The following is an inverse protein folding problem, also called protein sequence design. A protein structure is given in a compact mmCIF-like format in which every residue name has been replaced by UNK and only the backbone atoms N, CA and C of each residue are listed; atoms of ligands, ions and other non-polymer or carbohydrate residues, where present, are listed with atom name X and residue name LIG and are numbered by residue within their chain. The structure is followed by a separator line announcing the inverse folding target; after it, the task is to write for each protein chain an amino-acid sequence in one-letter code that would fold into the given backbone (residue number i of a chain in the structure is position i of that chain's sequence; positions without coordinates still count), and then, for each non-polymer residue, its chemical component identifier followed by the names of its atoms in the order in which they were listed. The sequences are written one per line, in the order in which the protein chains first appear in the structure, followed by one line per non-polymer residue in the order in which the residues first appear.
data_IF_379701750430
#
_entry.id   IF_379701750430
#
_cell.length_a   1.000
_cell.length_b   1.000
_cell.length_c   1.000
_cell.angle_alpha   90.00
_cell.angle_beta   90.00
_cell.angle_gamma   90.00
#
_symmetry.space_group_name_H-M   'P 1'
#
loop_
_entity.id
_entity.type
_entity.pdbx_description
1 polymer ?
#
# COMPACT_ATOMS: atom_id res chain seq x y z
N UNK A 1 14.84 -23.45 -24.01
CA UNK A 1 15.21 -23.25 -22.96
C UNK A 1 16.55 -23.67 -22.74
N UNK A 2 17.94 -23.00 -22.49
CA UNK A 2 19.38 -23.33 -22.45
C UNK A 2 19.13 -23.94 -20.75
N UNK A 3 19.93 -24.66 -19.91
CA UNK A 3 19.94 -25.51 -18.80
C UNK A 3 20.30 -24.48 -17.95
N UNK A 4 20.88 -22.88 -18.17
CA UNK A 4 20.60 -21.83 -17.53
C UNK A 4 19.77 -21.16 -16.95
N UNK A 5 18.91 -20.99 -18.44
CA UNK A 5 17.69 -20.02 -18.28
C UNK A 5 16.50 -20.95 -17.62
N UNK A 6 16.65 -22.20 -17.62
CA UNK A 6 15.42 -23.10 -16.64
C UNK A 6 16.09 -22.49 -15.28
N UNK A 7 17.43 -22.87 -14.86
CA UNK A 7 17.77 -22.29 -13.43
C UNK A 7 17.35 -21.15 -12.97
N UNK A 8 17.24 -19.31 -13.58
CA UNK A 8 16.98 -18.11 -13.88
C UNK A 8 16.28 -18.15 -13.63
N UNK A 9 14.98 -19.47 -14.48
CA UNK A 9 13.59 -19.13 -14.06
C UNK A 9 12.61 -19.58 -12.94
N UNK A 10 13.83 -20.69 -12.33
CA UNK A 10 13.18 -21.27 -11.49
C UNK A 10 13.75 -20.57 -9.81
N UNK A 11 15.03 -20.20 -10.22
CA UNK A 11 15.38 -18.46 -8.65
C UNK A 11 14.30 -17.44 -8.82
N UNK A 12 14.44 -16.80 -10.42
CA UNK A 12 13.54 -15.99 -10.37
C UNK A 12 11.90 -15.71 -9.47
N UNK A 13 11.43 -17.45 -9.77
CA UNK A 13 10.12 -17.92 -9.14
C UNK A 13 10.07 -18.07 -7.66
N UNK A 14 11.13 -18.62 -7.45
CA UNK A 14 11.46 -18.80 -6.09
C UNK A 14 11.12 -17.83 -4.84
N UNK A 15 12.26 -16.92 -5.14
CA UNK A 15 12.78 -16.02 -4.86
C UNK A 15 11.94 -14.23 -5.04
N UNK A 16 11.27 -14.51 -5.91
CA UNK A 16 10.30 -13.43 -6.66
C UNK A 16 10.67 -11.82 -7.06
N UNK A 17 11.62 -12.31 -7.63
CA UNK A 17 12.47 -11.63 -8.38
C UNK A 17 11.94 -11.01 -9.58
N UNK A 18 10.53 -9.96 -9.19
CA UNK A 18 9.51 -9.61 -10.56
C UNK A 18 8.97 -8.02 -10.21
N UNK A 19 9.54 -7.61 -9.51
CA UNK A 19 9.52 -6.11 -8.59
C UNK A 19 10.36 -4.65 -9.30
N UNK A 20 10.09 -3.98 -10.01
CA UNK A 20 11.34 -2.88 -10.38
C UNK A 20 12.24 -3.08 -9.60
N UNK A 21 12.46 -2.91 -8.23
CA UNK A 21 13.52 -3.13 -7.51
C UNK A 21 14.41 -4.49 -7.45
N UNK A 22 13.71 -5.64 -7.12
CA UNK A 22 14.66 -6.54 -7.38
C UNK A 22 15.15 -6.98 -8.69
N UNK A 23 14.07 -6.44 -10.19
CA UNK A 23 15.37 -6.19 -11.18
C UNK A 23 16.36 -5.07 -11.33
N UNK A 24 16.40 -4.38 -10.94
CA UNK A 24 17.48 -3.61 -10.48
C UNK A 24 18.35 -3.96 -9.96
N UNK A 25 18.09 -4.47 -8.57
CA UNK A 25 19.10 -5.11 -8.12
C UNK A 25 19.73 -6.72 -8.73
N UNK A 26 19.35 -7.40 -9.08
CA UNK A 26 19.73 -8.23 -10.20
C UNK A 26 20.26 -8.27 -11.15
N UNK A 27 20.10 -7.14 -12.29
CA UNK A 27 21.20 -6.14 -13.18
C UNK A 27 21.73 -6.02 -12.55
N UNK A 28 21.86 -5.30 -11.22
CA UNK A 28 23.41 -4.12 -10.85
C UNK A 28 24.04 -5.67 -10.67
N UNK A 29 23.97 -6.20 -9.53
CA UNK A 29 24.63 -6.95 -9.08
C UNK A 29 25.26 -8.47 -10.19
N UNK A 30 24.46 -8.36 -11.16
CA UNK A 30 25.05 -9.21 -12.41
C UNK A 30 26.00 -8.53 -13.47
N UNK A 31 26.56 -7.33 -13.06
CA UNK A 31 26.97 -6.15 -13.86
C UNK A 31 28.23 -6.28 -12.92
N UNK A 32 27.97 -5.80 -11.85
CA UNK A 32 28.87 -5.92 -10.71
C UNK A 32 29.74 -6.75 -10.63
N UNK A 33 28.71 -8.14 -10.65
CA UNK A 33 29.83 -9.54 -10.68
C UNK A 33 30.70 -9.57 -11.81
N UNK A 34 30.44 -9.42 -13.12
CA UNK A 34 30.97 -9.48 -14.30
C UNK A 34 32.32 -8.72 -14.53
N UNK A 35 32.68 -7.66 -13.40
CA UNK A 35 33.83 -7.31 -13.22
C UNK A 35 35.10 -7.61 -12.11
N UNK A 36 34.20 -8.73 -11.50
CA UNK A 36 35.02 -9.72 -11.22
C UNK A 36 35.31 -11.27 -11.34
N UNK A 37 35.82 -11.97 -11.00
CA UNK A 37 36.35 -14.01 -11.01
C UNK A 37 35.47 -14.17 -9.89
N UNK A 38 34.41 -15.08 -10.23
CA UNK A 38 34.41 -16.05 -8.95
C UNK A 38 35.90 -16.31 -7.94
N UNK A 39 35.13 -16.23 -6.91
CA UNK A 39 34.14 -16.82 -6.25
C UNK A 39 33.66 -15.71 -5.78
N UNK A 40 32.56 -15.08 -5.54
CA UNK A 40 31.96 -13.88 -5.45
C UNK A 40 31.60 -13.90 -3.74
N UNK A 41 31.95 -13.41 -3.12
CA UNK A 41 32.22 -12.79 -1.52
C UNK A 41 30.72 -11.72 -1.63
N UNK A 42 29.36 -12.03 -0.86
CA UNK A 42 28.78 -11.01 -0.73
C UNK A 42 28.65 -9.88 0.13
N UNK A 43 29.57 -9.94 1.01
CA UNK A 43 30.16 -8.60 1.75
C UNK A 43 30.92 -7.81 0.76
N UNK A 44 31.73 -8.49 -0.38
CA UNK A 44 32.22 -7.36 -1.45
C UNK A 44 31.20 -6.36 -2.03
N UNK A 45 29.76 -6.73 -2.16
CA UNK A 45 28.13 -5.83 -2.78
C UNK A 45 27.66 -4.79 -1.35
N UNK A 46 27.67 -5.09 0.01
CA UNK A 46 27.47 -4.30 0.67
C UNK A 46 28.95 -2.81 1.16
N UNK A 47 28.15 -1.97 1.47
CA UNK A 47 28.85 -0.45 2.32
C UNK A 47 29.61 -1.28 3.39
N UNK A 48 30.42 -0.17 3.81
CA UNK A 48 30.92 -0.28 4.56
C UNK A 48 30.03 -0.56 5.91
N UNK A 49 29.05 0.37 6.07
CA UNK A 49 28.10 0.11 7.55
C UNK A 49 27.40 -1.27 7.17
N UNK A 50 27.50 -2.44 6.29
CA UNK A 50 26.48 -3.42 6.03
C UNK A 50 25.45 -2.76 5.72
N UNK A 51 24.48 -1.76 5.91
CA UNK A 51 23.12 -1.65 5.57
C UNK A 51 22.34 -1.71 4.44
N UNK A 52 23.25 -1.45 3.33
CA UNK A 52 22.93 -1.39 1.69
C UNK A 52 23.68 -1.72 1.04
N UNK A 53 23.14 -2.15 -0.41
CA UNK A 53 24.15 -3.07 -1.55
C UNK A 53 25.16 -2.22 -1.47
N UNK A 54 26.57 -1.88 -1.75
CA UNK A 54 27.09 -0.58 -2.04
C UNK A 54 27.01 -0.32 -3.79
N UNK A 55 26.63 1.10 -3.99
CA UNK A 55 26.56 1.48 -5.11
C UNK A 55 25.44 1.23 -6.12
N UNK A 56 24.27 0.34 -5.52
CA UNK A 56 22.92 0.52 -6.29
C UNK A 56 22.04 1.91 -6.14
N UNK A 57 21.95 2.30 -7.05
CA UNK A 57 20.89 3.44 -7.39
C UNK A 57 20.62 3.50 -8.73
N UNK A 58 19.73 5.02 -8.70
CA UNK A 58 18.97 4.92 -10.25
C UNK A 58 20.67 5.16 -11.13
N UNK A 59 21.26 5.81 -11.13
CA UNK A 59 22.27 6.10 -11.34
C UNK A 59 22.43 5.58 -12.39
N UNK A 60 23.36 3.84 -11.82
CA UNK A 60 23.82 3.18 -11.90
C UNK A 60 23.21 1.46 -12.91
N UNK A 61 21.35 1.69 -12.54
CA UNK A 61 20.64 1.06 -12.84
C UNK A 61 20.56 1.20 -14.48
N UNK A 62 20.42 3.21 -14.64
CA UNK A 62 20.31 3.55 -15.60
C UNK A 62 21.08 3.72 -16.63
N UNK A 63 22.47 3.59 -16.15
CA UNK A 63 23.55 3.17 -17.46
C UNK A 63 23.54 1.78 -17.93
N UNK A 64 23.48 0.83 -16.97
CA UNK A 64 23.03 -0.47 -17.77
C UNK A 64 21.99 -0.49 -18.54
N UNK A 65 20.81 0.09 -18.35
CA UNK A 65 19.29 -0.27 -19.25
C UNK A 65 20.06 0.58 -20.39
N UNK A 66 20.91 1.77 -20.41
CA UNK A 66 20.70 2.30 -21.49
C UNK A 66 21.94 1.92 -22.62
N UNK A 67 22.59 1.41 -21.66
CA UNK A 67 23.69 0.10 -22.95
C UNK A 67 22.73 -1.02 -23.55
N UNK A 68 21.52 -1.07 -23.31
CA UNK A 68 20.57 -2.50 -23.85
C UNK A 68 19.57 -1.43 -24.70
N UNK A 69 19.65 0.22 -25.14
CA UNK A 69 18.39 0.90 -25.88
C UNK A 69 17.51 1.42 -24.80
N UNK A 70 17.39 1.43 -23.82
CA UNK A 70 16.53 1.55 -22.83
C UNK A 70 16.40 2.59 -22.29
N UNK A 71 15.98 4.02 -22.39
CA UNK A 71 15.87 5.06 -22.08
C UNK A 71 14.85 4.97 -20.89
N UNK A 72 13.87 3.69 -20.43
CA UNK A 72 12.67 4.21 -19.35
C UNK A 72 13.34 3.93 -18.36
N UNK A 73 12.84 5.12 -17.24
CA UNK A 73 13.25 4.97 -16.10
C UNK A 73 12.73 3.76 -15.34
N UNK A 74 13.08 2.44 -14.90
CA UNK A 74 12.55 1.36 -13.91
C UNK A 74 12.32 1.32 -12.70
N UNK A 75 13.51 2.70 -11.92
CA UNK A 75 12.87 2.46 -10.15
C UNK A 75 13.58 3.81 -10.08
N UNK A 76 12.51 5.04 -9.41
CA UNK A 76 13.03 5.97 -9.08
C UNK A 76 14.61 6.13 -7.76
N UNK A 77 13.92 5.38 -7.04
CA UNK A 77 15.68 5.10 -5.78
C UNK A 77 16.72 3.84 -6.10
N UNK A 78 16.33 3.19 -7.21
CA UNK A 78 17.23 2.37 -7.96
C UNK A 78 17.03 0.80 -6.91
N UNK A 79 16.03 0.55 -6.12
CA UNK A 79 16.19 -0.46 -5.15
C UNK A 79 16.87 -0.30 -3.68
N UNK A 80 17.26 0.82 -3.36
CA UNK A 80 18.03 1.26 -2.00
C UNK A 80 17.15 1.00 -1.23
N UNK A 81 16.37 -0.15 -0.60
CA UNK A 81 15.27 -0.59 0.69
C UNK A 81 16.31 -1.43 1.34
N UNK A 82 16.27 -0.91 2.32
CA UNK A 82 17.32 -1.67 4.01
C UNK A 82 17.33 -2.83 3.84
N UNK A 83 16.08 -3.96 4.29
CA UNK A 83 16.21 -5.35 4.89
C UNK A 83 15.72 -6.41 3.56
N UNK A 84 15.18 -6.04 2.54
CA UNK A 84 14.39 -6.60 1.52
C UNK A 84 16.01 -6.91 0.62
N UNK A 85 16.04 -5.86 0.27
CA UNK A 85 17.43 -6.28 -1.11
C UNK A 85 18.36 -6.43 -0.43
N UNK A 86 19.11 -6.58 0.81
CA UNK A 86 20.39 -7.75 1.15
C UNK A 86 20.32 -9.02 1.28
N UNK A 87 19.10 -9.59 1.81
CA UNK A 87 18.65 -11.08 1.57
C UNK A 87 18.63 -11.43 0.22
N UNK A 88 18.06 -10.88 -0.36
CA UNK A 88 17.62 -11.06 -2.14
C UNK A 88 19.26 -10.96 -2.93
N UNK A 89 20.06 -9.45 -2.36
CA UNK A 89 21.45 -9.46 -2.95
C UNK A 89 22.51 -11.03 -2.63
N UNK A 90 22.01 -11.45 -1.27
CA UNK A 90 23.01 -12.31 -0.91
C UNK A 90 22.71 -13.78 -1.31
N UNK A 91 21.01 -14.31 -1.76
CA UNK A 91 20.60 -15.26 -2.30
C UNK A 91 21.26 -15.63 -4.18
N UNK A 92 21.20 -14.09 -4.40
CA UNK A 92 21.54 -14.06 -5.86
C UNK A 92 23.09 -13.97 -6.07
N UNK A 93 24.03 -13.77 -4.94
CA UNK A 93 25.19 -14.46 -5.13
C UNK A 93 25.56 -15.54 -4.98
N UNK A 94 25.09 -16.27 -4.20
CA UNK A 94 24.76 -17.69 -4.04
C UNK A 94 24.62 -18.42 -5.38
N UNK A 95 24.03 -18.01 -5.83
CA UNK A 95 23.46 -18.72 -7.41
C UNK A 95 23.98 -18.38 -8.20
N UNK A 96 24.79 -17.11 -8.45
CA UNK A 96 25.65 -16.59 -9.13
C UNK A 96 27.27 -17.76 -8.75
N UNK A 97 27.51 -18.26 -7.53
CA UNK A 97 28.61 -19.16 -7.59
C UNK A 97 28.40 -20.30 -7.77
N UNK A 98 26.82 -20.78 -7.56
CA UNK A 98 26.74 -22.09 -8.11
C UNK A 98 26.49 -22.48 -9.32
N UNK A 99 26.02 -21.24 -10.55
CA UNK A 99 26.45 -21.56 -11.89
C UNK A 99 28.37 -21.31 -12.23
N UNK A 100 28.65 -20.75 -11.55
CA UNK A 100 30.23 -20.75 -11.86
C UNK A 100 30.38 -22.19 -11.26
N UNK A 101 30.28 -22.66 -10.19
CA UNK A 101 30.57 -24.23 -10.33
C UNK A 101 30.40 -25.11 -11.55
N UNK A 102 29.29 -24.65 -11.81
CA UNK A 102 28.73 -25.98 -12.80
C UNK A 102 29.13 -25.30 -14.16
N UNK A 103 30.56 -24.32 -14.68
CA UNK A 103 30.56 -23.49 -15.40
C UNK A 103 29.46 -23.52 -16.89
N UNK A 104 28.51 -23.22 -15.89
CA UNK A 104 27.49 -21.98 -16.77
C UNK A 104 27.35 -20.85 -16.28
N UNK A 105 28.42 -19.86 -15.91
CA UNK A 105 28.56 -18.80 -16.17
C UNK A 105 28.61 -17.61 -16.90
N UNK A 106 27.77 -17.10 -17.67
CA UNK A 106 27.70 -16.55 -18.68
C UNK A 106 26.65 -14.83 -18.36
N UNK A 107 28.05 -14.08 -17.65
CA UNK A 107 27.44 -12.65 -17.50
C UNK A 107 26.35 -11.70 -18.88
N UNK A 108 27.18 -12.34 -20.15
CA UNK A 108 26.17 -11.72 -21.02
C UNK A 108 24.70 -12.03 -21.09
N UNK A 109 24.86 -13.71 -21.39
CA UNK A 109 23.55 -14.38 -21.57
C UNK A 109 22.93 -14.01 -20.23
N UNK A 110 22.93 -13.74 -19.02
CA UNK A 110 22.69 -13.96 -17.30
C UNK A 110 21.45 -11.93 -17.26
N UNK A 111 22.36 -10.89 -17.70
CA UNK A 111 22.34 -10.02 -17.90
C UNK A 111 21.23 -9.75 -19.12
N UNK A 112 21.16 -10.27 -20.05
CA UNK A 112 20.63 -10.36 -21.46
C UNK A 112 19.27 -10.43 -21.01
N UNK A 113 19.48 -12.24 -20.23
CA UNK A 113 18.02 -12.27 -19.95
C UNK A 113 17.43 -11.68 -18.75
N UNK A 114 18.00 -10.89 -17.49
CA UNK A 114 17.30 -9.86 -16.97
C UNK A 114 17.01 -8.68 -17.90
N UNK A 115 17.51 -8.12 -18.70
CA UNK A 115 16.90 -7.32 -19.72
C UNK A 115 15.26 -7.66 -20.65
N UNK A 116 15.46 -8.65 -20.93
CA UNK A 116 13.77 -9.31 -21.66
C UNK A 116 13.29 -9.48 -20.27
N UNK A 117 13.84 -9.80 -18.85
CA UNK A 117 12.38 -9.47 -17.81
C UNK A 117 11.84 -8.11 -17.92
N UNK A 118 12.81 -7.56 -18.08
CA UNK A 118 12.63 -5.73 -17.68
C UNK A 118 12.05 -5.63 -18.78
N UNK A 119 11.68 -5.75 -20.26
CA UNK A 119 10.96 -5.20 -21.16
C UNK A 119 9.93 -6.22 -20.93
N UNK A 120 10.04 -7.44 -20.34
CA UNK A 120 8.35 -8.30 -20.33
C UNK A 120 7.84 -7.20 -19.36
N UNK A 121 8.43 -6.78 -18.08
CA UNK A 121 8.09 -5.73 -16.99
C UNK A 121 7.16 -4.28 -17.88
N UNK A 122 8.21 -3.99 -18.33
CA UNK A 122 7.89 -2.84 -19.57
C UNK A 122 6.69 -2.99 -21.03
N UNK A 123 6.67 -4.20 -21.49
CA UNK A 123 5.76 -4.86 -21.97
C UNK A 123 4.00 -5.20 -21.47
N UNK A 124 4.35 -5.79 -20.31
CA UNK A 124 3.16 -6.35 -19.57
C UNK A 124 2.92 -5.10 -18.81
N UNK A 125 3.36 -3.96 -18.88
CA UNK A 125 3.09 -2.42 -18.08
C UNK A 125 2.77 -1.36 -19.36
N UNK A 126 2.69 -1.51 -20.98
CA UNK A 126 3.12 -0.94 -22.07
C UNK A 126 2.97 0.10 -21.65
N UNK A 127 2.44 1.37 -20.46
CA UNK A 127 2.45 2.03 -20.38
C UNK A 127 3.02 2.87 -19.26
N UNK A 128 4.15 3.81 -18.91
CA UNK A 128 4.70 4.45 -17.88
C UNK A 128 3.50 5.87 -17.79
N UNK A 129 2.91 5.89 -18.75
CA UNK A 129 1.45 6.56 -18.92
C UNK A 129 0.07 6.34 -18.08
N UNK A 130 0.49 4.98 -17.73
CA UNK A 130 -1.07 4.45 -17.26
C UNK A 130 -0.60 3.74 -15.72
N UNK A 131 0.29 3.64 -14.87
CA UNK A 131 0.62 3.21 -14.32
C UNK A 131 1.39 4.77 -12.98
N UNK A 132 1.93 4.92 -13.53
CA UNK A 132 2.26 6.78 -12.78
C UNK A 132 0.79 7.50 -12.14
N UNK A 133 -0.22 7.24 -13.62
CA UNK A 133 -1.44 8.17 -13.71
C UNK A 133 -2.06 7.34 -12.87
N UNK A 134 -2.48 5.93 -12.88
CA UNK A 134 -3.22 5.28 -11.40
C UNK A 134 -2.38 4.96 -10.35
N UNK A 135 -1.37 5.42 -10.05
CA UNK A 135 -1.03 5.74 -8.57
C UNK A 135 -0.92 7.10 -8.30
N UNK A 136 -1.18 7.95 -9.25
CA UNK A 136 -1.63 9.70 -8.86
C UNK A 136 -2.58 10.07 -9.52
N UNK A 137 -4.05 8.91 -10.00
CA UNK A 137 -5.38 9.67 -10.29
C UNK A 137 -6.07 9.29 -9.04
N UNK A 138 -6.71 10.42 -8.44
CA UNK A 138 -7.60 10.20 -7.84
C UNK A 138 -8.44 9.32 -7.63
N UNK A 139 -9.75 8.47 -6.99
CA UNK A 139 -10.55 7.78 -6.97
C UNK A 139 -11.40 8.27 -8.03
N UNK A 140 -12.09 7.85 -9.22
CA UNK A 140 -13.75 8.17 -10.12
C UNK A 140 -14.39 7.78 -9.07
N UNK A 141 -15.03 8.91 -8.92
CA UNK A 141 -16.84 8.96 -8.02
C UNK A 141 -17.57 9.16 -9.08
N UNK A 142 -18.91 8.23 -9.50
CA UNK A 142 -19.61 8.65 -9.60
C UNK A 142 -21.29 8.66 -9.31
N UNK A 143 -21.58 9.96 -9.29
CA UNK A 143 -22.84 10.25 -8.74
C UNK A 143 -23.71 9.78 -9.20
N UNK A 144 -24.03 8.59 -9.75
CA UNK A 144 -25.42 8.05 -10.40
C UNK A 144 -26.86 8.02 -9.71
N UNK A 145 -27.67 8.66 -10.28
CA UNK A 145 -28.78 8.78 -9.30
C UNK A 145 -29.62 7.28 -9.24
N UNK A 146 -29.46 6.53 -10.07
CA UNK A 146 -30.21 4.79 -9.99
C UNK A 146 -29.91 4.57 -8.77
N UNK A 147 -28.21 4.78 -8.12
CA UNK A 147 -27.77 4.23 -6.81
C UNK A 147 -27.92 4.43 -5.93
N UNK A 148 -27.80 3.48 -4.68
CA UNK A 148 -27.98 4.13 -3.26
C UNK A 148 -27.25 4.65 -2.86
N UNK A 149 -26.78 5.40 -2.11
CA UNK A 149 -25.48 6.00 -1.29
C UNK A 149 -24.49 5.28 -0.37
N UNK A 150 -25.40 4.23 -0.30
CA UNK A 150 -24.58 3.28 0.37
C UNK A 150 -23.75 2.35 -1.02
N UNK A 151 -24.42 2.07 -2.32
CA UNK A 151 -23.90 1.80 -3.28
C UNK A 151 -22.37 2.31 -3.75
N UNK A 152 -22.94 4.13 -3.66
CA UNK A 152 -21.93 4.91 -3.75
C UNK A 152 -20.49 5.04 -3.61
N UNK A 153 -21.27 4.68 -1.95
CA UNK A 153 -19.80 4.11 -0.52
C UNK A 153 -19.10 2.88 -1.28
N UNK A 154 -19.80 1.72 -1.65
CA UNK A 154 -19.22 0.43 -1.42
C UNK A 154 -18.53 0.44 -2.55
N UNK A 155 -18.74 1.14 -4.02
CA UNK A 155 -17.56 1.50 -5.04
C UNK A 155 -16.55 2.02 -5.14
N UNK A 156 -16.57 3.16 -3.93
CA UNK A 156 -15.82 3.94 -3.37
C UNK A 156 -14.25 2.91 -2.88
N UNK A 157 -14.84 2.66 -1.80
CA UNK A 157 -14.20 1.35 -0.94
C UNK A 157 -13.94 0.29 -1.85
N UNK A 158 -14.96 -0.95 -2.76
CA UNK A 158 -13.98 -1.58 -3.47
C UNK A 158 -12.95 -1.08 -4.48
N UNK A 159 -13.33 -0.06 -5.18
CA UNK A 159 -11.82 0.59 -5.76
C UNK A 159 -10.72 0.96 -5.07
N UNK A 160 -10.76 1.53 -3.47
CA UNK A 160 -9.36 1.40 -2.85
C UNK A 160 -9.10 0.15 -2.37
N UNK A 161 -9.81 -1.49 -2.23
CA UNK A 161 -9.55 -2.84 -1.72
C UNK A 161 -8.79 -2.64 -3.10
N UNK A 162 -9.36 -2.90 -4.64
CA UNK A 162 -8.45 -3.02 -5.93
C UNK A 162 -6.96 -2.46 -6.09
N UNK A 163 -7.28 -1.16 -5.76
CA UNK A 163 -5.63 -0.63 -5.61
C UNK A 163 -4.71 -0.86 -4.64
N UNK A 164 -5.30 -1.30 -3.35
CA UNK A 164 -4.46 -1.79 -2.54
C UNK A 164 -4.02 -3.55 -2.95
N UNK A 165 -4.71 -4.60 -3.62
CA UNK A 165 -4.24 -5.59 -4.43
C UNK A 165 -2.79 -5.22 -5.50
N UNK A 166 -3.46 -3.93 -6.00
CA UNK A 166 -2.07 -3.73 -6.97
C UNK A 166 -1.17 -3.21 -6.17
N UNK A 167 -1.18 -3.01 -4.86
CA UNK A 167 0.34 -1.73 -4.12
C UNK A 167 0.12 -2.79 -2.90
N UNK A 168 0.55 -3.75 -2.94
CA UNK A 168 1.24 -5.05 -2.07
C UNK A 168 2.26 -3.79 -0.87
N UNK A 169 2.07 -3.99 0.42
CA UNK A 169 2.34 -2.72 1.88
C UNK A 169 1.94 -2.03 1.60
N UNK A 170 1.39 -1.60 1.01
CA UNK A 170 -0.23 -0.11 1.32
C UNK A 170 -1.20 -0.44 1.79
N UNK A 171 -1.40 0.01 2.72
CA UNK A 171 -2.73 -0.53 3.25
C UNK A 171 -3.93 0.67 2.79
N UNK A 172 -4.14 1.12 1.37
CA UNK A 172 -5.04 1.80 1.02
C UNK A 172 -6.27 2.35 0.99
N UNK A 173 -7.23 0.48 1.44
CA UNK A 173 -8.36 0.92 2.00
C UNK A 173 -8.62 1.36 3.47
N UNK A 174 -7.37 0.74 4.38
CA UNK A 174 -7.39 1.08 5.53
C UNK A 174 -7.87 2.66 5.83
N UNK A 175 -6.77 3.66 5.00
CA UNK A 175 -6.62 4.83 4.66
C UNK A 175 -8.16 5.55 4.45
N UNK A 176 -8.71 4.53 3.15
CA UNK A 176 -9.55 5.80 2.78
C UNK A 176 -10.83 5.73 3.67
N UNK A 177 -10.81 4.21 4.09
CA UNK A 177 -12.12 4.05 5.43
C UNK A 177 -11.64 5.18 6.44
N UNK A 178 -10.31 5.40 7.02
CA UNK A 178 -10.13 6.12 8.12
C UNK A 178 -10.46 7.67 7.50
N UNK A 179 -9.64 8.31 6.54
CA UNK A 179 -10.15 9.56 6.47
C UNK A 179 -11.92 9.97 5.77
N UNK A 180 -12.28 8.91 5.17
CA UNK A 180 -13.82 8.59 4.80
C UNK A 180 -14.78 9.31 6.33
N UNK A 181 -14.08 8.22 7.40
CA UNK A 181 -14.87 8.85 8.79
C UNK A 181 -14.37 10.20 8.95
N UNK A 182 -13.10 10.30 8.98
CA UNK A 182 -12.92 11.85 9.61
C UNK A 182 -13.44 12.82 8.39
N UNK A 183 -13.73 12.63 7.48
CA UNK A 183 -14.72 13.91 6.74
C UNK A 183 -16.32 13.89 7.43
N UNK A 184 -16.72 12.77 7.20
CA UNK A 184 -17.78 12.60 7.52
C UNK A 184 -18.30 13.07 9.18
N UNK A 185 -17.25 12.76 9.92
CA UNK A 185 -17.17 13.65 11.61
C UNK A 185 -17.07 14.96 11.20
N UNK A 186 -16.40 15.72 10.76
CA UNK A 186 -15.91 17.07 10.51
C UNK A 186 -16.98 17.27 9.70
N UNK A 187 -17.32 17.67 8.80
CA UNK A 187 -19.08 17.67 8.15
C UNK A 187 -19.99 17.36 9.48
N UNK A 188 -20.23 16.71 9.98
CA UNK A 188 -21.27 16.71 11.12
C UNK A 188 -21.15 17.50 12.64
N UNK A 189 -19.68 18.33 12.60
CA UNK A 189 -18.87 18.45 13.76
C UNK A 189 -18.43 19.41 13.58
N UNK A 190 -18.48 21.07 13.10
CA UNK A 190 -17.28 22.08 12.11
C UNK A 190 -16.77 22.15 13.38
N UNK A 191 -17.62 22.76 14.53
CA UNK A 191 -16.99 23.13 15.89
C UNK A 191 -16.02 22.09 16.29
N UNK A 192 -15.66 20.80 16.12
CA UNK A 192 -14.98 20.08 17.33
C UNK A 192 -13.53 20.25 16.42
N UNK A 193 -12.51 20.00 16.79
CA UNK A 193 -11.26 20.09 16.41
C UNK A 193 -11.08 18.41 16.45
N UNK A 194 -10.79 17.86 15.00
CA UNK A 194 -10.52 16.73 15.01
C UNK A 194 -8.89 16.69 14.80
N UNK A 195 -8.19 15.90 15.34
CA UNK A 195 -6.96 15.80 14.69
C UNK A 195 -7.33 14.62 13.56
N UNK A 196 -6.27 14.95 12.43
CA UNK A 196 -6.34 14.32 11.39
C UNK A 196 -5.06 13.46 11.21
N UNK A 197 -4.69 12.15 10.65
CA UNK A 197 -3.42 12.01 11.03
C UNK A 197 -3.16 11.52 9.71
N UNK A 198 -1.76 11.60 9.56
CA UNK A 198 -1.23 10.18 7.94
C UNK A 198 -1.32 8.82 8.50
N UNK A 199 -2.20 7.91 7.42
CA UNK A 199 -1.84 6.58 7.45
C UNK A 199 -0.84 5.97 7.99
N UNK A 200 0.29 7.02 6.92
CA UNK A 200 1.40 6.38 7.30
C UNK A 200 2.30 6.58 8.45
N UNK A 201 1.77 7.40 9.38
CA UNK A 201 2.41 7.53 10.31
C UNK A 201 2.56 6.39 11.12
N UNK A 202 3.66 5.49 11.11
CA UNK A 202 3.35 4.67 12.35
C UNK A 202 3.11 4.75 13.74
N UNK A 203 2.40 3.51 14.42
CA UNK A 203 2.13 3.88 15.95
C UNK A 203 4.04 3.73 16.35
N UNK A 204 4.76 4.89 16.77
CA UNK A 204 5.18 5.19 17.83
C UNK A 204 4.13 5.12 19.14
N UNK A 205 5.05 4.59 20.46
CA UNK A 205 4.04 4.94 21.27
C UNK A 205 3.05 5.73 22.03
N UNK A 206 2.77 6.46 21.00
CA UNK A 206 1.52 7.59 21.21
C UNK A 206 0.77 6.80 22.09
N UNK A 207 0.21 6.85 22.98
CA UNK A 207 -0.89 6.49 23.92
C UNK A 207 -2.60 6.83 22.94
N UNK A 208 -2.30 6.60 21.92
CA UNK A 208 -3.73 6.89 21.04
C UNK A 208 -4.74 5.89 21.22
N UNK A 209 -5.74 6.26 21.95
CA UNK A 209 -7.10 5.61 22.10
C UNK A 209 -7.57 4.97 20.99
N UNK A 210 -7.79 5.61 19.56
CA UNK A 210 -8.31 5.23 18.14
C UNK A 210 -7.57 6.13 17.13
N UNK A 211 -8.14 6.05 16.37
CA UNK A 211 -8.45 6.71 15.09
C UNK A 211 -8.37 7.91 15.39
N UNK A 212 -9.38 8.43 16.05
CA UNK A 212 -10.19 9.43 16.14
C UNK A 212 -10.83 9.47 18.21
N UNK A 213 -10.68 10.29 18.86
CA UNK A 213 -11.29 10.45 20.08
C UNK A 213 -12.11 12.00 20.23
N UNK A 214 -13.52 11.26 20.30
CA UNK A 214 -14.09 12.79 20.42
C UNK A 214 -14.90 12.54 21.59
N UNK A 215 -15.08 13.70 22.35
CA UNK A 215 -15.89 13.61 24.02
C UNK A 215 -15.04 12.19 24.20
N UNK A 216 -15.60 10.68 25.35
CA UNK A 216 -15.54 9.84 25.91
C UNK A 216 -15.43 8.60 24.27
N UNK A 217 -15.02 8.64 23.38
CA UNK A 217 -15.49 7.96 22.18
C UNK A 217 -14.62 8.02 21.65
N UNK A 218 -13.90 6.63 21.91
CA UNK A 218 -12.45 6.14 20.86
C UNK A 218 -12.95 5.73 19.59
N UNK A 219 -12.89 5.99 18.22
CA UNK A 219 -13.01 5.32 17.37
C UNK A 219 -12.25 4.64 16.56
N UNK A 220 -11.97 3.56 16.18
CA UNK A 220 -11.43 2.58 15.49
C UNK A 220 -12.04 2.40 14.11
N UNK A 221 -11.10 2.61 13.24
CA UNK A 221 -11.38 2.25 12.17
C UNK A 221 -10.63 1.09 11.32
N UNK A 222 -11.06 -0.01 10.71
CA UNK A 222 -10.34 -1.19 10.30
C UNK A 222 -10.65 -1.94 8.91
N UNK A 223 -10.54 -2.50 8.28
CA UNK A 223 -10.62 -3.23 6.99
C UNK A 223 -11.32 -4.54 7.58
N UNK A 224 -10.15 -5.01 8.67
CA UNK A 224 -10.30 -6.47 9.65
C UNK A 224 -10.27 -6.02 10.65
N UNK A 225 -11.34 -5.92 11.56
CA UNK A 225 -10.95 -6.43 13.07
C UNK A 225 -10.15 -7.59 13.79
N UNK A 226 -9.23 -7.55 14.66
CA UNK A 226 -8.31 -8.79 15.24
C UNK A 226 -8.77 -8.46 16.72
N UNK A 227 -8.14 -9.66 17.31
CA UNK A 227 -8.49 -9.90 18.71
C UNK A 227 -7.29 -8.63 19.35
N UNK A 228 -6.11 -8.46 18.87
CA UNK A 228 -5.49 -6.89 19.21
C UNK A 228 -6.15 -5.61 19.25
N UNK A 229 -7.24 -5.39 18.31
CA UNK A 229 -7.65 -4.47 18.57
C UNK A 229 -9.17 -4.78 19.47
N UNK A 230 -9.40 -5.60 20.05
CA UNK A 230 -10.47 -5.66 20.79
C UNK A 230 -10.01 -5.68 22.12
N UNK A 231 -8.69 -5.79 22.47
CA UNK A 231 -7.66 -5.77 23.51
C UNK A 231 -7.68 -4.51 24.10
N UNK A 232 -7.23 -3.54 22.92
CA UNK A 232 -7.41 -1.95 22.74
C UNK A 232 -8.52 -1.75 23.08
N UNK A 233 -9.89 -1.94 23.01
CA UNK A 233 -10.70 -1.59 23.30
C UNK A 233 -11.43 -1.93 24.57
N UNK A 234 -11.26 -3.02 25.33
CA UNK A 234 -11.05 -3.44 26.73
C UNK A 234 -10.16 -2.35 27.42
N UNK A 235 -8.93 -2.02 27.25
CA UNK A 235 -8.38 -1.12 28.01
C UNK A 235 -8.60 0.41 27.59
N UNK A 236 -9.69 1.12 26.47
CA UNK A 236 -10.24 2.32 26.72
C UNK A 236 -11.63 1.76 27.71
N UNK A 237 -11.99 0.64 27.74
CA UNK A 237 -13.29 0.47 28.52
C UNK A 237 -12.57 0.98 30.19
N UNK A 238 -11.58 0.18 30.50
CA UNK A 238 -11.04 0.52 31.42
C UNK A 238 -10.73 1.99 32.30
N UNK A 239 -10.51 2.28 30.99
CA UNK A 239 -9.92 3.91 31.13
C UNK A 239 -11.07 5.21 31.09
N UNK A 240 -12.67 3.89 30.93
CA UNK A 240 -14.42 4.97 31.01
C UNK A 240 -14.62 5.46 29.61
N UNK A 241 -13.66 5.29 28.78
CA UNK A 241 -13.76 5.55 27.15
C UNK A 241 -14.89 4.30 26.63
N UNK A 242 -15.43 4.89 25.86
CA UNK A 242 -16.50 4.39 24.52
C UNK A 242 -16.03 4.32 23.89
N UNK A 243 -15.44 2.80 23.07
CA UNK A 243 -15.00 2.49 21.88
C UNK A 243 -16.34 2.02 20.83
N UNK A 244 -15.78 2.51 19.69
CA UNK A 244 -16.52 2.35 18.92
C UNK A 244 -15.53 2.19 17.46
N UNK A 245 -15.76 0.71 16.99
CA UNK A 245 -15.24 -0.22 16.11
C UNK A 245 -16.24 0.33 14.70
N UNK A 246 -15.42 0.89 13.27
CA UNK A 246 -16.18 0.91 12.16
C UNK A 246 -15.47 0.24 11.54
N UNK A 247 -16.08 -0.84 10.47
CA UNK A 247 -15.53 -2.12 9.67
C UNK A 247 -16.37 -2.28 8.54
N UNK A 248 -15.66 -2.70 7.53
CA UNK A 248 -16.55 -3.17 6.15
C UNK A 248 -17.55 -3.87 6.64
N UNK A 249 -18.98 -4.10 5.83
CA UNK A 249 -19.46 -5.01 5.91
C UNK A 249 -19.42 -6.90 6.40
N UNK A 250 -18.07 -7.32 5.55
CA UNK A 250 -17.57 -8.50 5.97
C UNK A 250 -16.60 -8.45 7.75
N UNK A 251 -16.22 -7.52 7.91
CA UNK A 251 -15.43 -7.55 8.68
C UNK A 251 -16.35 -6.95 10.04
N UNK A 252 -17.82 -6.41 10.54
CA UNK A 252 -18.90 -6.85 11.28
C UNK A 252 -19.30 -8.02 12.27
N UNK A 253 -19.15 -9.13 11.92
CA UNK A 253 -19.60 -10.16 12.22
C UNK A 253 -18.45 -10.70 12.98
N UNK A 254 -17.19 -10.86 12.19
CA UNK A 254 -16.05 -11.08 12.70
C UNK A 254 -15.41 -9.96 14.10
N UNK A 255 -15.78 -8.46 14.14
CA UNK A 255 -15.91 -8.13 15.47
C UNK A 255 -16.46 -8.32 16.30
N UNK A 256 -17.79 -8.36 16.04
CA UNK A 256 -18.97 -9.12 16.94
C UNK A 256 -18.23 -10.46 18.05
N UNK A 257 -17.60 -11.69 17.03
CA UNK A 257 -17.52 -12.83 17.23
C UNK A 257 -16.28 -12.69 18.62
N UNK A 258 -15.36 -11.66 18.25
CA UNK A 258 -14.44 -11.29 18.60
C UNK A 258 -14.66 -10.48 20.17
N UNK A 259 -15.78 -8.91 20.19
CA UNK A 259 -15.79 -8.82 21.18
C UNK A 259 -17.16 -9.55 22.29
N UNK A 260 -17.07 -10.82 21.62
CA UNK A 260 -18.22 -12.15 22.41
C UNK A 260 -17.04 -12.60 22.93
N UNK A 261 -15.96 -12.96 22.68
CA UNK A 261 -15.00 -13.99 22.99
C UNK A 261 -14.35 -12.91 24.22
N UNK A 262 -14.19 -11.61 24.15
CA UNK A 262 -13.52 -11.29 24.97
C UNK A 262 -15.06 -10.21 26.22
N UNK A 263 -15.72 -10.75 26.20
CA UNK A 263 -16.98 -10.63 27.05
C UNK A 263 -17.32 -9.16 27.45
N UNK A 264 -17.30 -8.23 25.71
CA UNK A 264 -17.32 -7.12 26.02
C UNK A 264 -18.25 -6.77 24.95
N UNK A 265 -19.29 -7.43 23.97
CA UNK A 265 -19.89 -7.30 22.86
C UNK A 265 -21.08 -6.43 23.12
N UNK A 266 -21.42 -6.34 24.47
CA UNK A 266 -22.38 -5.65 25.07
C UNK A 266 -21.96 -4.21 25.23
N UNK A 267 -20.60 -3.73 24.75
CA UNK A 267 -19.87 -2.56 25.50
C UNK A 267 -19.32 -1.71 24.53
N UNK A 268 -19.44 -2.27 23.41
CA UNK A 268 -18.11 -1.73 22.04
C UNK A 268 -19.50 -1.61 21.05
N UNK A 269 -19.48 -0.20 20.64
CA UNK A 269 -20.08 -0.37 19.40
C UNK A 269 -19.39 -0.49 18.18
N UNK A 270 -20.02 -1.49 17.49
CA UNK A 270 -19.79 -2.14 16.02
C UNK A 270 -20.51 -1.68 14.51
N UNK A 271 -20.24 -0.84 13.83
CA UNK A 271 -20.50 -0.63 12.74
C UNK A 271 -20.24 -0.38 11.53
N UNK A 272 -21.01 -0.57 10.96
CA UNK A 272 -20.75 -1.08 9.27
C UNK A 272 -20.30 0.33 8.55
N UNK A 273 -18.95 0.52 7.61
CA UNK A 273 -18.86 2.51 7.23
C UNK A 273 -19.44 2.77 6.52
N UNK A 274 -20.33 1.87 5.35
CA UNK A 274 -20.76 2.49 3.81
C UNK A 274 -22.30 2.74 4.78
N UNK A 275 -22.97 2.25 5.77
CA UNK A 275 -24.16 2.38 6.36
C UNK A 275 -23.70 3.32 7.24
N UNK A 276 -22.80 3.99 8.35
CA UNK A 276 -22.49 4.59 9.01
C UNK A 276 -21.87 6.01 8.16
N UNK A 277 -21.64 6.15 6.93
CA UNK A 277 -21.61 7.32 6.02
C UNK A 277 -22.85 7.60 5.22
N UNK A 278 -23.88 6.57 4.72
CA UNK A 278 -24.66 7.05 4.21
C UNK A 278 -26.23 7.48 4.71
N UNK A 279 -26.12 6.97 6.22
CA UNK A 279 -27.23 7.57 7.07
C UNK A 279 -26.97 9.42 7.22
N UNK A 280 -25.85 9.84 7.06
CA UNK A 280 -25.86 11.06 7.14
C UNK A 280 -25.60 11.68 6.35
N UNK A 281 -25.58 11.05 5.06
CA UNK A 281 -25.67 11.95 3.71
C UNK A 281 -27.49 12.71 3.56
N UNK A 282 -27.89 10.99 3.74
CA UNK A 282 -29.14 11.00 3.79
C UNK A 282 -29.92 12.24 4.27
N UNK A 283 -29.52 12.51 5.86
CA UNK A 283 -29.74 13.64 7.05
C UNK A 283 -29.65 14.94 6.16
N UNK A 284 -28.35 15.07 5.83
CA UNK A 284 -27.81 16.07 5.41
C UNK A 284 -28.57 16.56 4.10
N UNK A 285 -29.08 15.66 3.45
CA UNK A 285 -29.71 16.44 1.84
C UNK A 285 -31.39 16.45 2.57
N UNK A 286 -31.43 15.92 3.33
CA UNK A 286 -32.93 16.17 4.02
C UNK A 286 -33.78 14.86 3.33
N UNK A 287 -33.82 14.13 2.81
CA UNK A 287 -33.94 13.24 2.21
C UNK A 287 -34.14 12.98 0.24
N UNK A 288 -33.68 14.50 0.31
CA UNK A 288 -34.19 15.05 -0.89
C UNK A 288 -33.07 14.82 -2.15
N UNK A 289 -33.62 13.94 -3.03
CA UNK A 289 -32.89 13.46 -4.37
C UNK A 289 -31.79 14.56 -5.00
N UNK A 290 -32.61 15.90 -5.17
CA UNK A 290 -32.34 17.09 -6.19
C UNK A 290 -30.75 17.16 -4.94
N UNK A 291 -30.67 17.32 -3.74
CA UNK A 291 -29.77 17.59 -2.92
C UNK A 291 -28.47 16.45 -2.85
N UNK A 292 -28.76 15.47 -3.19
CA UNK A 292 -28.04 14.31 -3.09
C UNK A 292 -26.18 14.31 -3.33
N UNK A 293 -26.58 14.42 -4.90
CA UNK A 293 -25.07 14.79 -5.88
C UNK A 293 -24.45 15.99 -4.94
N UNK A 294 -24.67 17.01 -4.64
CA UNK A 294 -24.35 18.68 -4.01
C UNK A 294 -24.00 18.08 -2.40
N UNK A 295 -24.76 16.69 -2.03
CA UNK A 295 -24.16 16.62 -0.28
C UNK A 295 -22.85 15.89 -0.58
N UNK A 296 -22.58 14.39 -1.54
CA UNK A 296 -22.02 14.01 -1.84
C UNK A 296 -20.80 14.67 -2.62
N UNK A 297 -20.88 15.44 -2.86
CA UNK A 297 -19.85 16.61 -3.40
C UNK A 297 -18.99 17.12 -2.09
N UNK A 298 -20.11 17.86 -1.29
CA UNK A 298 -19.49 18.74 -0.28
C UNK A 298 -18.63 17.42 0.71
N UNK A 299 -18.99 16.41 0.82
CA UNK A 299 -18.58 15.73 1.71
C UNK A 299 -16.96 14.98 0.82
N UNK A 300 -17.14 14.63 -0.72
CA UNK A 300 -15.52 14.37 -0.50
C UNK A 300 -14.67 15.70 -1.19
N UNK A 301 -15.45 16.85 -0.59
CA UNK A 301 -14.30 18.11 -1.10
C UNK A 301 -13.76 18.08 0.53
N UNK A 302 -14.71 17.75 1.77
CA UNK A 302 -14.11 17.49 3.11
C UNK A 302 -13.00 16.06 3.24
N UNK A 303 -13.33 15.68 2.53
CA UNK A 303 -11.87 14.27 2.31
C UNK A 303 -10.95 14.40 1.65
N UNK A 304 -11.08 15.48 0.26
CA UNK A 304 -10.09 15.98 -0.07
C UNK A 304 -9.37 17.14 0.48
N UNK A 305 -9.73 17.68 1.27
CA UNK A 305 -9.41 18.39 2.36
C UNK A 305 -8.34 17.68 3.39
N UNK A 306 -8.79 16.95 4.03
CA UNK A 306 -8.42 15.90 5.06
C UNK A 306 -6.91 15.26 4.45
N UNK A 307 -7.08 14.57 3.05
CA UNK A 307 -5.72 14.11 2.40
C UNK A 307 -4.86 15.42 1.71
N UNK A 308 -5.21 16.70 1.56
CA UNK A 308 -4.43 17.23 0.96
C UNK A 308 -3.49 18.13 2.97
N UNK A 309 -4.27 17.58 4.21
CA UNK A 309 -3.78 18.00 5.50
C UNK A 309 -2.57 16.69 5.82
N UNK A 310 -2.73 15.73 5.25
CA UNK A 310 -2.61 14.84 6.25
C UNK A 310 -1.71 13.62 5.58
N UNK A 311 -1.54 13.92 4.07
CA UNK A 311 -1.55 12.93 3.18
C UNK A 311 0.14 13.39 1.86
N UNK A 312 0.99 12.79 1.89
CA UNK A 312 1.83 13.35 0.58
C UNK A 312 1.18 12.55 -0.63
N UNK A 313 0.47 11.78 -0.69
CA UNK A 313 -0.36 10.86 -1.70
C UNK A 313 -1.64 10.96 -2.82
N UNK A 314 -1.31 11.77 -3.51
CA UNK A 314 -2.29 12.65 -3.88
C UNK A 314 -3.59 11.62 -4.85
N UNK A 315 -3.30 10.08 -4.61
CA UNK A 315 -4.01 9.75 -5.47
C UNK A 315 -5.07 9.08 -4.52
N UNK A 316 -4.67 9.10 -3.13
CA UNK A 316 -5.97 8.82 -2.24
C UNK A 316 -7.31 9.87 -2.08
N UNK A 317 -6.97 10.98 -3.04
CA UNK A 317 -8.31 12.07 -3.10
C UNK A 317 -8.99 11.41 -4.36
N UNK A 318 -10.47 11.77 -4.17
CA UNK A 318 -11.55 11.44 -5.39
C UNK A 318 -12.35 12.73 -6.31
N UNK A 319 -11.86 12.30 -7.28
CA UNK A 319 -12.12 13.17 -8.26
C UNK A 319 -14.28 12.90 -8.79
N UNK A 320 -14.69 14.15 -8.70
CA UNK A 320 -16.36 13.75 -8.84
C UNK A 320 -16.35 13.55 -10.29
N UNK A 321 -17.06 12.44 -11.06
CA UNK A 321 -17.49 12.51 -12.27
C UNK A 321 -18.99 13.22 -12.68
#
# INVERSE_FOLDING_TARGET
MTQFESSLTEFSAQYRINSKGHLSLALFVTRKASEQTPSFSADNFLTKQGGQVAGLGRGAVQAILADHGIDRVLAKEGGRTSQGSIHKMRVYVDFLNELAQKNLLDFSAIENWWIERVREYFRSHPLGLKRESFRSKPFGLSVDSSKSIRSIVSDLIEAAFARQRECPGVMVAGAVMQHLVGAKIATALPNVKIKHEGFSVADAPSGRKGDFLIGDTAIHVTTAPTEALIRKCCDNLAQNLRPLVITTQSGVGGAIALAKNADVAERIDILEIEQFVATNVYEWCAFQQTKRSLTVRQMVEAYNRIIDQCETDPSLKIAMG
#
